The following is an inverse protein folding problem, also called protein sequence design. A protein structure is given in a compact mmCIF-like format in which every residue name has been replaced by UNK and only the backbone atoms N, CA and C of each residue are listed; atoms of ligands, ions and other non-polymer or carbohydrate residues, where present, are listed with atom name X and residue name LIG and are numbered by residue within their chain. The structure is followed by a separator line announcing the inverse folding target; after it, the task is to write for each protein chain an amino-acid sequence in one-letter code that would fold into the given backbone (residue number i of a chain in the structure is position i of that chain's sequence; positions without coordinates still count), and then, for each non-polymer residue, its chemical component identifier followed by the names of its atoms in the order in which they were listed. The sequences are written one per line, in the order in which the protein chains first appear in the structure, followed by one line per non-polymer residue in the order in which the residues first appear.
data_IF_656172151217
#
_entry.id   IF_656172151217
#
_cell.length_a   1.000
_cell.length_b   1.000
_cell.length_c   1.000
_cell.angle_alpha   90.00
_cell.angle_beta   90.00
_cell.angle_gamma   90.00
#
_symmetry.space_group_name_H-M   'P 1'
#
loop_
_entity.id
_entity.type
_entity.pdbx_description
1 polymer ?
#
# COMPACT_ATOMS: atom_id res chain seq x y z
N UNK A 1 -11.38 19.27 -0.01
CA UNK A 1 -10.53 18.80 0.73
C UNK A 1 -9.12 20.05 0.42
N UNK A 2 -8.86 20.62 1.19
CA UNK A 2 -7.79 21.58 0.84
C UNK A 2 -6.03 21.02 1.29
N UNK A 3 -5.44 20.94 -0.13
CA UNK A 3 -4.30 21.03 0.57
C UNK A 3 -3.43 21.86 1.37
N UNK A 4 -3.25 21.34 2.26
CA UNK A 4 -2.20 22.18 3.31
C UNK A 4 -0.92 22.53 3.19
N UNK A 5 -0.58 23.48 2.55
CA UNK A 5 1.12 24.01 2.07
C UNK A 5 1.98 24.61 3.60
N UNK A 6 2.21 23.11 3.94
CA UNK A 6 3.38 23.51 4.84
C UNK A 6 4.77 23.91 4.06
N UNK A 7 5.60 24.80 4.67
CA UNK A 7 6.70 25.30 4.14
C UNK A 7 7.97 24.45 4.24
N UNK A 8 7.47 23.49 3.78
CA UNK A 8 8.43 22.19 4.06
C UNK A 8 8.53 21.77 2.48
N UNK A 9 10.22 21.85 1.71
CA UNK A 9 10.52 21.42 0.82
C UNK A 9 10.79 19.95 0.95
N UNK A 10 9.79 19.19 0.09
CA UNK A 10 10.24 17.70 0.18
C UNK A 10 11.87 17.29 -0.38
N UNK A 11 12.60 16.85 0.32
CA UNK A 11 14.07 15.99 -0.02
C UNK A 11 13.96 15.43 -1.42
N UNK A 12 14.67 15.71 -2.52
CA UNK A 12 14.98 15.33 -3.60
C UNK A 12 15.10 13.48 -3.65
N UNK A 13 14.33 13.10 -3.79
CA UNK A 13 15.08 11.54 -3.80
C UNK A 13 15.21 10.97 -5.55
N UNK A 14 15.08 9.83 -5.72
CA UNK A 14 15.05 9.24 -6.89
C UNK A 14 13.80 8.25 -7.07
N UNK A 15 13.25 8.57 -8.08
CA UNK A 15 11.80 7.94 -8.11
C UNK A 15 11.91 6.62 -8.67
N UNK A 16 10.83 6.11 -7.44
CA UNK A 16 10.52 4.23 -7.29
C UNK A 16 9.19 4.13 -8.36
N UNK A 17 9.29 3.12 -9.21
CA UNK A 17 8.14 2.60 -9.49
C UNK A 17 7.45 1.27 -8.72
N UNK A 18 6.20 1.70 -7.95
CA UNK A 18 5.49 -0.05 -7.31
C UNK A 18 4.00 -0.13 -8.49
N UNK A 19 4.35 -0.48 -9.25
CA UNK A 19 2.85 -1.20 -9.83
C UNK A 19 2.42 -0.40 -10.93
N UNK A 20 3.12 1.00 -11.27
CA UNK A 20 2.49 2.32 -11.81
C UNK A 20 2.49 3.40 -11.15
N UNK A 21 2.87 3.38 -9.29
CA UNK A 21 2.68 4.36 -8.39
C UNK A 21 4.06 5.09 -7.86
N UNK A 22 4.04 5.82 -8.27
CA UNK A 22 5.25 6.70 -8.03
C UNK A 22 5.75 7.49 -6.44
N UNK A 23 6.96 7.20 -6.02
CA UNK A 23 7.01 7.10 -4.84
C UNK A 23 8.89 8.31 -5.05
N UNK A 24 8.25 9.12 -4.85
CA UNK A 24 9.72 9.99 -4.67
C UNK A 24 9.91 11.04 -5.58
N UNK A 25 11.31 12.07 -5.92
CA UNK A 25 11.15 13.19 -6.32
C UNK A 25 10.35 14.44 -5.93
N UNK A 26 9.32 14.62 -7.40
CA UNK A 26 8.34 15.79 -7.11
C UNK A 26 6.80 15.15 -7.46
N UNK A 27 6.88 14.06 -7.42
CA UNK A 27 5.16 13.04 -6.90
C UNK A 27 5.28 13.34 -5.91
N UNK A 28 3.45 13.29 -5.43
CA UNK A 28 2.81 13.34 -4.46
C UNK A 28 3.36 12.61 -3.24
N UNK A 29 3.18 12.66 -2.13
CA UNK A 29 3.44 11.65 -0.83
C UNK A 29 2.02 10.67 -1.13
N UNK A 30 2.53 9.47 -1.09
CA UNK A 30 1.43 8.67 -1.17
C UNK A 30 1.29 7.98 -0.19
N UNK A 31 -0.33 7.30 -0.15
CA UNK A 31 -1.25 6.90 1.24
C UNK A 31 -0.79 5.49 1.25
N UNK A 32 -0.22 5.33 2.77
CA UNK A 32 -0.24 3.40 2.24
C UNK A 32 -1.02 3.02 3.29
N UNK A 33 -1.14 1.95 3.38
CA UNK A 33 -1.89 1.00 4.63
C UNK A 33 -1.42 -0.23 5.05
N UNK A 34 -1.74 -1.07 5.87
CA UNK A 34 -1.26 -2.51 6.36
C UNK A 34 -2.55 -3.40 6.90
N UNK A 35 -2.76 -4.49 5.94
CA UNK A 35 -3.76 -5.77 6.62
C UNK A 35 -3.28 -5.36 7.82
N UNK A 36 -4.50 -6.01 8.85
CA UNK A 36 -4.40 -6.86 9.89
C UNK A 36 -5.02 -8.49 10.03
N UNK A 37 -5.44 -8.55 8.89
CA UNK A 37 -5.73 -10.15 8.84
C UNK A 37 -4.80 -10.98 8.51
N UNK A 38 -5.07 -12.51 8.98
CA UNK A 38 -4.29 -13.76 8.85
C UNK A 38 -3.71 -13.21 6.91
N UNK A 39 -2.81 -13.37 6.70
CA UNK A 39 -2.73 -13.18 5.53
C UNK A 39 -3.05 -14.79 4.80
N UNK A 40 -2.44 -15.56 5.66
CA UNK A 40 -3.09 -16.91 5.09
C UNK A 40 -4.96 -17.38 5.05
N UNK A 41 -5.55 -16.32 5.57
CA UNK A 41 -6.80 -16.22 4.77
C UNK A 41 -7.07 -15.17 3.54
N UNK A 42 -7.49 -15.79 2.41
CA UNK A 42 -6.87 -14.77 1.50
C UNK A 42 -8.41 -14.15 1.34
N UNK A 43 -9.39 -14.71 1.45
CA UNK A 43 -10.64 -14.04 1.24
C UNK A 43 -10.76 -12.54 1.75
N UNK A 44 -10.77 -12.92 3.40
CA UNK A 44 -10.40 -11.84 4.33
C UNK A 44 -9.41 -10.70 4.32
N UNK A 45 -8.56 -11.14 3.79
CA UNK A 45 -7.05 -10.33 3.34
C UNK A 45 -7.55 -9.12 2.55
N UNK A 46 -7.69 -10.37 0.96
CA UNK A 46 -8.12 -9.36 0.01
C UNK A 46 -9.94 -8.59 0.17
N UNK A 47 -10.35 -8.97 1.26
CA UNK A 47 -11.68 -8.05 1.02
C UNK A 47 -11.43 -6.92 2.55
N UNK A 48 -10.11 -6.79 3.23
CA UNK A 48 -9.83 -5.40 3.50
C UNK A 48 -8.70 -4.99 3.12
N UNK A 49 -8.25 -5.52 1.89
CA UNK A 49 -7.80 -4.37 1.09
C UNK A 49 -8.28 -3.92 0.11
N UNK A 50 -9.28 -4.74 -0.10
CA UNK A 50 -10.64 -3.72 -1.14
C UNK A 50 -10.81 -2.46 -0.14
N UNK A 51 -11.39 -2.79 1.04
CA UNK A 51 -11.82 -1.80 2.14
C UNK A 51 -10.91 -0.49 2.03
N UNK A 52 -9.48 -0.91 2.45
CA UNK A 52 -8.38 0.17 2.70
C UNK A 52 -8.31 0.93 1.30
N UNK A 53 -8.49 0.04 0.49
CA UNK A 53 -8.41 1.01 -1.29
C UNK A 53 -9.49 2.03 -0.91
N UNK A 54 -10.68 1.84 -0.71
CA UNK A 54 -11.64 2.73 -0.91
C UNK A 54 -11.74 3.46 0.00
N UNK A 55 -11.19 3.37 1.34
CA UNK A 55 -10.56 4.61 2.25
C UNK A 55 -9.61 5.59 1.52
N UNK A 56 -9.14 4.99 0.44
CA UNK A 56 -8.00 6.25 -0.08
C UNK A 56 -6.85 5.71 0.45
N UNK A 57 -6.40 4.73 0.74
CA UNK A 57 -4.92 3.56 0.62
C UNK A 57 -4.79 3.82 -0.69
N UNK A 58 -3.62 4.20 -1.43
CA UNK A 58 -2.85 3.76 -2.54
C UNK A 58 -2.20 2.79 -2.50
N UNK A 59 -1.54 2.03 -1.31
CA UNK A 59 -0.69 0.93 -1.81
C UNK A 59 -0.88 0.41 -0.36
N UNK A 60 -0.57 -0.66 -0.45
CA UNK A 60 -1.51 -2.06 0.82
C UNK A 60 -0.36 -2.80 1.03
N UNK A 61 0.05 -3.07 2.54
CA UNK A 61 0.83 -3.75 2.90
C UNK A 61 0.15 -5.04 3.04
N UNK A 62 0.44 -6.28 3.10
CA UNK A 62 0.64 -7.59 3.73
C UNK A 62 1.96 -8.12 4.74
N UNK A 63 1.37 -9.08 5.84
CA UNK A 63 2.15 -9.64 6.81
C UNK A 63 2.30 -10.89 5.58
N UNK A 64 3.70 -11.48 5.34
CA UNK A 64 4.48 -12.91 5.78
C UNK A 64 5.22 -13.24 6.51
N UNK A 65 4.77 -13.51 7.29
CA UNK A 65 5.60 -14.48 8.61
C UNK A 65 5.83 -15.84 9.00
N UNK A 66 5.13 -16.55 8.01
CA UNK A 66 5.09 -18.09 7.93
C UNK A 66 4.71 -18.20 6.19
N UNK A 67 5.06 -19.52 6.26
CA UNK A 67 4.67 -20.27 4.71
C UNK A 67 3.47 -20.12 4.08
N UNK A 68 2.71 -20.55 4.91
CA UNK A 68 1.02 -20.37 4.66
C UNK A 68 0.41 -18.81 3.63
N UNK A 69 1.34 -17.97 5.02
CA UNK A 69 1.13 -16.50 4.36
C UNK A 69 1.92 -16.63 2.97
N UNK A 70 2.48 -16.73 3.23
CA UNK A 70 3.43 -16.39 1.79
C UNK A 70 3.13 -17.56 0.75
N UNK A 71 2.08 -18.38 0.34
CA UNK A 71 1.96 -19.29 -0.63
C UNK A 71 0.35 -18.07 -0.69
N UNK A 72 -0.31 -17.76 0.32
CA UNK A 72 -1.26 -17.34 0.09
C UNK A 72 -1.76 -16.14 -0.96
N UNK A 73 -0.41 -15.30 -1.10
CA UNK A 73 0.13 -13.51 -1.81
C UNK A 73 -0.09 -13.67 -3.03
N UNK A 74 -0.21 -14.49 -3.91
CA UNK A 74 -0.45 -14.62 -5.67
C UNK A 74 -1.95 -14.86 -5.57
N UNK A 75 -2.44 -15.36 -4.57
CA UNK A 75 -4.27 -15.76 -4.69
C UNK A 75 -5.16 -14.34 -4.19
N UNK A 76 -4.26 -13.40 -3.58
CA UNK A 76 -4.83 -12.19 -3.23
C UNK A 76 -4.58 -11.26 -4.44
N UNK A 77 -2.87 -11.25 -5.12
CA UNK A 77 -3.16 -10.16 -5.78
C UNK A 77 -3.44 -10.54 -7.42
N UNK A 78 -4.07 -11.72 -7.38
CA UNK A 78 -4.28 -12.00 -8.82
C UNK A 78 -5.60 -11.05 -9.82
#
# INVERSE_FOLDING_TARGET
MGRVSSGYQRRQTTVVDVAGVKVGGTHPIVVQSMTNTDTADVDATAAQVRALHQAGSELVRVTVNNDAAAQAVSAIVA
#
